data_IF_684436346743
#
_entry.id   IF_684436346743
#
_cell.length_a   1.000
_cell.length_b   1.000
_cell.length_c   1.000
_cell.angle_alpha   90.00
_cell.angle_beta   90.00
_cell.angle_gamma   90.00
#
_symmetry.space_group_name_H-M   'P 1'
#
loop_
_entity.id
_entity.type
_entity.pdbx_description
1 polymer ?
#
# COMPACT_ATOMS: atom_id res chain seq x y z
N UNK A 1 -3.24 -17.38 23.63
CA UNK A 1 -1.72 -17.62 23.14
C UNK A 1 -0.71 -16.97 22.14
N UNK A 2 -0.14 -15.39 22.09
CA UNK A 2 0.29 -14.78 21.21
C UNK A 2 1.45 -16.19 20.13
N UNK A 3 1.67 -17.51 20.52
CA UNK A 3 2.16 -18.27 19.64
C UNK A 3 1.99 -19.50 19.26
N UNK A 4 0.79 -19.35 19.03
CA UNK A 4 -0.06 -20.49 18.48
C UNK A 4 -0.10 -20.11 16.51
N UNK A 5 -0.25 -21.02 16.03
CA UNK A 5 -0.43 -20.94 14.74
C UNK A 5 -2.01 -19.63 14.41
N UNK A 6 -2.97 -20.33 15.37
CA UNK A 6 -4.27 -19.45 15.61
C UNK A 6 -4.18 -17.85 15.85
N UNK A 7 -3.15 -17.87 16.65
CA UNK A 7 -2.39 -16.42 17.17
C UNK A 7 -1.79 -15.51 16.26
N UNK A 8 -1.03 -16.26 15.53
CA UNK A 8 -0.30 -15.53 14.35
C UNK A 8 -0.66 -15.40 13.12
N UNK A 9 -1.77 -16.41 13.01
CA UNK A 9 -2.73 -15.81 11.78
C UNK A 9 -4.24 -14.91 12.06
N UNK A 10 -4.23 -14.70 13.27
CA UNK A 10 -4.99 -13.22 13.99
C UNK A 10 -4.24 -12.47 14.09
N UNK A 11 -3.19 -13.01 14.05
CA UNK A 11 -2.24 -11.07 14.08
C UNK A 11 -1.82 -10.60 13.05
N UNK A 12 -2.24 -11.39 12.05
CA UNK A 12 -1.74 -11.52 10.49
C UNK A 12 -2.82 -10.77 9.76
N UNK A 13 -3.81 -11.56 10.02
CA UNK A 13 -5.57 -11.00 9.91
C UNK A 13 -5.91 -9.77 10.47
N UNK A 14 -5.75 -9.03 11.29
CA UNK A 14 -5.66 -7.72 12.33
C UNK A 14 -4.29 -6.92 11.83
N UNK A 15 -3.31 -6.97 11.49
CA UNK A 15 -2.62 -6.42 10.33
C UNK A 15 -2.87 -6.17 9.06
N UNK A 16 -3.32 -7.16 8.37
CA UNK A 16 -4.15 -6.56 6.98
C UNK A 16 -5.24 -5.89 7.17
N UNK A 17 -6.09 -5.57 7.83
CA UNK A 17 -7.00 -5.03 8.52
C UNK A 17 -7.12 -3.67 8.67
N UNK A 18 -5.95 -3.78 9.77
CA UNK A 18 -5.00 -2.46 9.95
C UNK A 18 -4.63 -1.32 8.76
N UNK A 19 -3.73 -2.12 7.87
CA UNK A 19 -3.34 -1.14 6.82
C UNK A 19 -4.43 -0.82 5.71
N UNK A 20 -5.49 -2.14 5.58
CA UNK A 20 -6.42 -1.60 4.67
C UNK A 20 -7.23 0.01 5.31
N UNK A 21 -7.64 -0.20 6.15
CA UNK A 21 -8.83 1.37 7.43
C UNK A 21 -7.38 2.15 7.04
N UNK A 22 -6.33 2.31 6.95
CA UNK A 22 -5.27 3.16 6.32
C UNK A 22 -5.12 3.84 5.40
N UNK A 23 -5.39 2.62 4.21
CA UNK A 23 -5.13 2.92 3.17
C UNK A 23 -6.65 3.62 2.64
N UNK A 24 -7.64 3.16 3.17
CA UNK A 24 -8.74 3.70 3.08
C UNK A 24 -8.98 5.50 3.03
N UNK A 25 -8.44 5.25 4.56
CA UNK A 25 -8.63 6.51 5.13
C UNK A 25 -7.83 7.76 4.08
N UNK A 26 -6.44 7.08 3.70
CA UNK A 26 -5.66 8.30 3.12
C UNK A 26 -6.53 8.36 1.86
N UNK A 27 -6.79 7.53 0.70
CA UNK A 27 -7.81 7.14 -0.27
C UNK A 27 -9.08 8.51 -0.16
N UNK A 28 -9.66 8.36 0.99
CA UNK A 28 -10.87 9.20 1.40
C UNK A 28 -10.36 11.04 1.45
N UNK A 29 -9.01 11.03 2.11
CA UNK A 29 -8.66 12.50 2.34
C UNK A 29 -8.14 12.77 1.04
N UNK A 30 -7.33 11.57 -0.25
CA UNK A 30 -7.30 12.88 -1.35
C UNK A 30 -7.93 12.97 -2.34
N UNK A 31 -9.20 12.35 -1.43
CA UNK A 31 -10.64 12.78 -2.70
C UNK A 31 -10.77 13.94 -2.64
N UNK A 32 -11.20 14.24 -1.05
CA UNK A 32 -11.22 15.48 -0.21
C UNK A 32 -10.73 16.81 -0.40
N UNK A 33 -9.03 16.62 -0.60
CA UNK A 33 -8.15 17.52 -0.42
C UNK A 33 -7.98 17.94 -2.36
N UNK A 34 -7.85 19.21 -2.17
CA UNK A 34 -7.70 20.13 -3.60
C UNK A 34 -6.64 19.96 -3.61
N UNK A 35 -5.48 18.98 -3.52
CA UNK A 35 -4.37 19.26 -3.50
C UNK A 35 -3.79 18.46 -5.37
N UNK A 36 -3.01 19.17 -5.55
CA UNK A 36 -2.90 18.49 -7.41
C UNK A 36 -1.83 17.42 -6.99
N UNK A 37 -2.90 16.46 -7.94
CA UNK A 37 -2.40 14.97 -8.08
C UNK A 37 -0.82 15.20 -8.44
N UNK A 38 0.52 13.98 -7.83
CA UNK A 38 1.45 13.58 -7.99
C UNK A 38 2.00 13.62 -9.61
N UNK A 39 2.66 14.17 -9.86
CA UNK A 39 3.29 14.08 -11.51
C UNK A 39 3.04 12.54 -12.18
N UNK A 40 2.68 11.87 -13.05
CA UNK A 40 2.74 10.61 -13.76
C UNK A 40 4.05 10.36 -14.17
N UNK A 41 4.81 11.44 -14.81
CA UNK A 41 6.39 10.87 -14.95
C UNK A 41 7.05 10.53 -13.41
N UNK A 42 8.61 9.43 -13.69
CA UNK A 42 9.28 9.63 -13.11
C UNK A 42 10.17 10.87 -12.63
N UNK A 43 10.31 10.97 -11.43
CA UNK A 43 10.87 12.01 -10.81
C UNK A 43 11.73 11.38 -10.37
N UNK A 44 13.71 12.60 -10.41
CA UNK A 44 14.46 11.52 -9.00
C UNK A 44 14.16 11.14 -8.27
N UNK A 45 12.86 12.09 -7.37
CA UNK A 45 12.40 11.42 -5.60
C UNK A 45 12.09 9.53 -5.73
N UNK A 46 10.99 9.64 -6.83
CA UNK A 46 10.40 8.91 -7.45
C UNK A 46 10.76 7.67 -8.68
N UNK A 47 11.51 7.02 -8.54
CA UNK A 47 12.16 6.44 -9.67
C UNK A 47 11.48 4.90 -10.52
N UNK A 48 10.41 5.21 -11.73
CA UNK A 48 9.66 4.54 -12.31
C UNK A 48 9.95 3.26 -12.12
N UNK A 49 10.07 2.09 -10.99
CA UNK A 49 10.56 0.49 -11.04
C UNK A 49 10.12 0.42 -11.84
N UNK A 50 10.65 -0.22 -13.04
CA UNK A 50 10.39 -0.96 -14.20
C UNK A 50 11.00 -2.45 -14.35
N UNK A 51 12.05 -2.91 -13.18
CA UNK A 51 12.95 -3.88 -13.50
C UNK A 51 12.31 -5.22 -12.81
N UNK A 52 10.86 -4.95 -12.64
CA UNK A 52 10.31 -6.16 -12.02
C UNK A 52 9.40 -6.63 -13.18
N UNK A 53 8.84 -6.16 -13.97
CA UNK A 53 8.32 -6.55 -15.21
C UNK A 53 9.05 -7.31 -15.91
N UNK A 54 8.15 -9.18 -15.76
CA UNK A 54 8.86 -9.97 -16.86
C UNK A 54 8.85 -9.77 -18.17
N UNK A 55 10.26 -10.08 -18.51
CA UNK A 55 9.82 -9.77 -20.35
C UNK A 55 8.87 -10.59 -21.31
N UNK A 56 7.99 -10.16 -22.20
CA UNK A 56 7.60 -10.83 -22.21
C UNK A 56 8.20 -11.45 -23.58
N UNK A 57 7.80 -12.87 -23.21
CA UNK A 57 8.69 -13.97 -24.00
C UNK A 57 7.76 -13.84 -25.12
#
# INVERSE_FOLDING_TARGET
MPDTKNGRERKGRNKRNQLQERLYSREIEAVESDEELPPFEATPETPFLTDDLPDEE
#
